data_IF_861116290116
#
_entry.id   IF_861116290116
#
_cell.length_a   1.000
_cell.length_b   1.000
_cell.length_c   1.000
_cell.angle_alpha   90.00
_cell.angle_beta   90.00
_cell.angle_gamma   90.00
#
_symmetry.space_group_name_H-M   'P 1'
#
loop_
_entity.id
_entity.type
_entity.pdbx_description
1 polymer ?
#
# COMPACT_ATOMS: atom_id res chain seq x y z
N UNK A 1 18.98 -37.77 -1.60
CA UNK A 1 17.51 -36.87 -0.96
C UNK A 1 17.52 -35.31 -0.20
N UNK A 2 18.99 -34.63 -0.24
CA UNK A 2 19.37 -33.44 0.10
C UNK A 2 19.85 -31.95 -1.40
N UNK A 3 18.50 -31.37 -1.38
CA UNK A 3 18.58 -30.34 -1.53
C UNK A 3 17.25 -29.90 -2.14
N UNK A 4 15.86 -29.84 -1.08
CA UNK A 4 14.61 -29.33 -1.77
C UNK A 4 14.32 -28.37 -0.36
N UNK A 5 15.27 -27.65 0.32
CA UNK A 5 14.56 -27.12 1.46
C UNK A 5 15.62 -25.91 1.63
N UNK A 6 16.15 -25.08 0.88
CA UNK A 6 16.82 -24.59 0.70
C UNK A 6 16.31 -22.90 -0.33
N UNK A 7 14.97 -22.65 -0.75
CA UNK A 7 14.55 -22.15 -1.58
C UNK A 7 13.09 -21.48 -0.60
N UNK A 8 13.28 -21.19 0.53
CA UNK A 8 11.68 -20.49 1.08
C UNK A 8 12.55 -19.55 1.85
N UNK A 9 13.33 -18.89 1.79
CA UNK A 9 13.82 -17.64 2.62
C UNK A 9 14.28 -16.59 1.66
N UNK A 10 14.18 -15.49 1.80
CA UNK A 10 14.92 -14.27 1.06
C UNK A 10 14.09 -13.66 0.14
N UNK A 11 12.43 -12.99 0.04
CA UNK A 11 12.03 -11.89 -0.47
C UNK A 11 10.98 -11.87 0.17
N UNK A 12 10.51 -11.64 1.57
CA UNK A 12 9.53 -10.84 2.35
C UNK A 12 9.61 -9.22 2.13
N UNK A 13 10.48 -9.06 1.37
CA UNK A 13 10.36 -7.00 0.81
C UNK A 13 10.04 -7.42 -0.45
N UNK A 14 8.88 -7.77 -0.84
CA UNK A 14 7.63 -7.84 -2.37
C UNK A 14 7.55 -5.83 -1.88
N UNK A 15 8.80 -5.09 -3.01
CA UNK A 15 8.73 -4.25 -3.63
C UNK A 15 7.53 -3.64 -3.56
N UNK A 16 7.04 -2.76 -3.08
CA UNK A 16 5.95 -2.04 -3.30
C UNK A 16 5.12 -2.10 -4.19
N UNK A 17 3.94 -2.88 -4.69
CA UNK A 17 2.96 -3.11 -5.78
C UNK A 17 3.00 -1.77 -6.39
N UNK A 18 3.24 -0.95 -5.81
CA UNK A 18 1.96 0.34 -6.23
C UNK A 18 3.44 0.92 -6.32
N UNK A 19 3.63 1.98 -7.28
CA UNK A 19 4.38 3.53 -7.08
C UNK A 19 3.76 4.72 -6.50
N UNK A 20 4.26 5.13 -5.11
CA UNK A 20 3.32 6.01 -4.79
C UNK A 20 4.40 7.56 -5.02
N UNK A 21 3.35 8.29 -5.47
CA UNK A 21 3.42 9.74 -5.27
C UNK A 21 4.17 10.25 -3.93
N UNK A 22 5.10 11.38 -4.35
CA UNK A 22 5.78 12.28 -3.04
C UNK A 22 4.55 12.70 -2.41
N UNK A 23 3.45 13.19 -2.99
CA UNK A 23 2.36 14.16 -2.52
C UNK A 23 1.69 12.98 -1.88
N UNK A 24 1.21 11.74 -2.39
CA UNK A 24 0.60 10.89 -1.79
C UNK A 24 1.22 10.07 -0.46
N UNK A 25 2.54 10.34 -0.43
CA UNK A 25 3.15 9.71 0.32
C UNK A 25 2.57 10.66 1.73
N UNK A 26 2.73 12.08 1.21
CA UNK A 26 3.11 13.21 2.27
C UNK A 26 1.55 13.31 3.09
N UNK A 27 0.47 12.89 2.07
CA UNK A 27 -0.96 12.75 2.68
C UNK A 27 -1.17 11.35 3.53
N UNK A 28 -0.62 10.73 2.97
CA UNK A 28 -0.62 8.92 4.06
C UNK A 28 -0.02 9.78 5.21
N UNK A 29 0.86 10.25 5.40
CA UNK A 29 1.93 10.61 6.61
C UNK A 29 0.85 11.60 7.76
N UNK A 30 -0.31 12.47 7.01
CA UNK A 30 -1.10 12.82 7.70
C UNK A 30 -2.53 11.71 8.47
N UNK A 31 -2.50 10.25 7.93
CA UNK A 31 -3.54 9.29 8.50
C UNK A 31 -2.99 8.87 10.09
N UNK A 32 -3.57 9.05 11.68
CA UNK A 32 -2.84 8.96 12.80
C UNK A 32 -2.73 7.10 12.58
N UNK A 33 -1.32 7.10 13.66
CA UNK A 33 -0.28 5.72 13.48
C UNK A 33 -1.61 4.39 13.45
N UNK A 34 -2.17 4.82 14.61
CA UNK A 34 -2.97 3.74 14.76
C UNK A 34 -4.05 3.07 13.82
N UNK A 35 -4.31 3.86 12.76
CA UNK A 35 -5.30 3.14 11.38
C UNK A 35 -4.40 2.93 9.82
N UNK A 36 -3.34 3.89 10.44
CA UNK A 36 -1.94 3.62 9.04
C UNK A 36 -2.13 2.05 7.78
N UNK A 37 -1.99 1.31 8.94
CA UNK A 37 -2.12 0.06 8.35
C UNK A 37 -3.42 -0.14 7.20
N UNK A 38 -4.82 -0.26 7.70
CA UNK A 38 -5.91 -0.21 7.40
C UNK A 38 -6.05 1.07 6.40
N UNK A 39 -5.82 1.60 6.49
CA UNK A 39 -5.52 2.73 5.55
C UNK A 39 -4.79 2.37 4.13
N UNK A 40 -3.92 2.15 4.08
CA UNK A 40 -2.50 1.34 3.55
C UNK A 40 -3.40 0.38 2.56
N UNK A 41 -3.76 -0.51 3.41
CA UNK A 41 -4.40 -1.42 2.56
C UNK A 41 -5.74 -1.00 1.65
N UNK A 42 -6.89 0.12 2.50
CA UNK A 42 -7.99 0.12 1.36
C UNK A 42 -7.71 0.96 0.33
N UNK A 43 -6.63 1.81 0.17
CA UNK A 43 -4.99 2.75 -1.16
C UNK A 43 -4.76 1.63 -1.95
N UNK A 44 -4.28 0.80 -1.15
CA UNK A 44 -3.71 -0.66 -2.61
C UNK A 44 -5.31 -0.98 -3.12
N UNK A 45 -6.10 -1.45 -2.40
CA UNK A 45 -7.14 -2.12 -3.14
C UNK A 45 -8.19 -1.14 -4.00
N UNK A 46 -7.91 0.56 -3.64
CA UNK A 46 -8.07 1.41 -4.36
C UNK A 46 -7.34 1.33 -5.97
N UNK A 47 -6.36 1.41 -5.49
CA UNK A 47 -5.52 1.58 -6.94
C UNK A 47 -5.46 0.31 -7.68
N UNK A 48 -5.63 -0.81 -7.07
CA UNK A 48 -5.71 -2.11 -8.00
C UNK A 48 -7.87 -2.38 -8.41
N UNK A 49 -8.42 -1.80 -7.91
CA UNK A 49 -9.70 -1.55 -8.52
C UNK A 49 -9.70 -0.70 -10.01
N UNK A 50 -9.08 0.09 -9.87
CA UNK A 50 -8.82 1.18 -10.79
C UNK A 50 -7.70 0.97 -11.85
N UNK A 51 -7.06 -0.18 -11.32
CA UNK A 51 -5.85 -0.93 -12.06
C UNK A 51 -4.81 -0.08 -12.67
N UNK A 52 -5.04 0.79 -11.63
CA UNK A 52 -3.78 1.87 -11.19
C UNK A 52 -2.29 0.98 -10.83
N UNK A 53 -0.81 0.99 -11.60
CA UNK A 53 0.21 0.91 -10.71
C UNK A 53 0.20 2.08 -9.63
N UNK A 54 -0.03 3.00 -9.96
CA UNK A 54 0.40 4.15 -9.15
C UNK A 54 -0.71 5.12 -8.20
N UNK A 55 -0.29 5.09 -7.06
CA UNK A 55 -1.01 5.60 -6.04
C UNK A 55 -0.56 6.96 -6.02
N UNK A 56 -1.59 7.79 -6.48
CA UNK A 56 -1.70 9.26 -6.27
C UNK A 56 -2.51 9.89 -4.70
N UNK A 57 -2.85 11.02 -5.15
CA UNK A 57 -3.46 11.99 -3.88
C UNK A 57 -4.82 11.45 -4.02
N UNK A 58 -5.33 11.45 -5.00
CA UNK A 58 -6.60 11.01 -5.29
C UNK A 58 -7.19 9.81 -4.84
N UNK A 59 -6.12 8.50 -5.05
CA UNK A 59 -6.52 7.49 -3.89
C UNK A 59 -6.40 7.72 -2.29
N UNK A 60 -5.66 8.62 -2.22
CA UNK A 60 -5.37 8.51 -0.41
C UNK A 60 -6.58 9.01 -0.37
N UNK A 61 -6.81 10.32 -0.69
CA UNK A 61 -7.78 10.91 -0.38
C UNK A 61 -9.28 10.40 -0.48
N UNK A 62 -9.68 9.40 -1.44
CA UNK A 62 -10.63 8.70 -1.76
C UNK A 62 -11.12 7.48 -0.56
N UNK A 63 -9.70 6.98 0.10
CA UNK A 63 -9.57 6.25 1.42
C UNK A 63 -9.47 6.89 2.71
N UNK A 64 -9.61 8.23 2.88
CA UNK A 64 -9.67 8.88 3.93
C UNK A 64 -10.96 9.50 4.08
N UNK A 65 -11.91 9.28 3.14
CA UNK A 65 -13.22 10.04 3.44
C UNK A 65 -14.32 8.43 3.65
N UNK A 66 -14.07 7.38 3.05
CA UNK A 66 -14.06 6.07 3.34
C UNK A 66 -14.25 6.34 5.02
N UNK A 67 -12.98 6.38 5.75
CA UNK A 67 -13.00 6.82 7.48
C UNK A 67 -13.44 7.83 7.73
N UNK A 68 -14.36 8.78 7.38
CA UNK A 68 -14.94 9.89 8.08
C UNK A 68 -13.87 10.99 8.80
N UNK A 69 -12.18 11.47 7.68
CA UNK A 69 -11.58 11.78 8.33
C UNK A 69 -11.34 12.65 6.68
#
# INVERSE_FOLDING_TARGET
>A
MQNLEQNLEQNLDSEDEFTWTSEAKAKFKNIPYFVRSQARQRIEQLAQADRSDRITVEIVEKARLEFGQ
#
